data_IF_896908666207
#
_entry.id   IF_896908666207
#
_cell.length_a   1.000
_cell.length_b   1.000
_cell.length_c   1.000
_cell.angle_alpha   90.00
_cell.angle_beta   90.00
_cell.angle_gamma   90.00
#
_symmetry.space_group_name_H-M   'P 1'
#
loop_
_entity.id
_entity.type
_entity.pdbx_description
1 polymer ?
#
# COMPACT_ATOMS: atom_id res chain seq x y z
N UNK A 1 15.77 -8.81 -14.79
CA UNK A 1 15.52 -9.61 -13.39
C UNK A 1 14.34 -9.26 -12.75
N UNK A 2 13.70 -10.31 -12.09
CA UNK A 2 12.11 -9.75 -11.75
C UNK A 2 12.21 -8.50 -10.88
N UNK A 3 11.09 -7.80 -10.53
CA UNK A 3 10.58 -7.15 -10.30
C UNK A 3 10.38 -7.41 -8.80
N UNK A 4 10.45 -6.90 -7.67
CA UNK A 4 10.33 -7.28 -6.41
C UNK A 4 9.32 -6.83 -6.04
N UNK A 5 9.29 -5.78 -5.93
CA UNK A 5 8.31 -4.23 -5.64
C UNK A 5 7.96 -3.75 -6.81
N UNK A 6 6.06 -3.02 -6.26
CA UNK A 6 5.70 -2.63 -7.12
C UNK A 6 4.85 -1.15 -6.70
N UNK A 7 4.78 -0.04 -7.08
CA UNK A 7 4.19 1.21 -6.91
C UNK A 7 2.23 0.67 -6.48
N UNK A 8 2.45 2.09 -5.71
CA UNK A 8 1.24 1.73 -5.41
C UNK A 8 0.83 3.11 -4.71
N UNK A 9 -0.23 3.98 -4.92
CA UNK A 9 -0.29 4.64 -4.60
C UNK A 9 -1.58 5.33 -3.36
N UNK A 10 -0.93 5.80 -1.96
CA UNK A 10 -1.78 5.84 -0.89
C UNK A 10 -3.32 6.92 -1.17
N UNK A 11 -4.46 6.44 -1.63
CA UNK A 11 -5.67 6.69 -1.59
C UNK A 11 -6.31 7.39 -0.65
N UNK A 12 -6.10 6.91 0.77
CA UNK A 12 -6.81 7.25 1.88
C UNK A 12 -5.91 6.46 2.74
N UNK A 13 -6.21 7.71 4.07
CA UNK A 13 -5.38 7.64 5.26
C UNK A 13 -6.52 7.18 6.38
N UNK A 14 -6.85 5.54 6.46
CA UNK A 14 -8.07 5.54 7.28
C UNK A 14 -7.66 5.53 9.00
N UNK A 15 -6.51 5.46 9.61
CA UNK A 15 -6.19 5.66 10.68
C UNK A 15 -4.96 4.83 11.46
N UNK A 16 -4.48 5.48 13.28
CA UNK A 16 -4.24 4.61 12.99
C UNK A 16 -4.00 2.97 13.85
N UNK A 17 -3.70 2.47 14.28
CA UNK A 17 -3.46 1.70 14.05
C UNK A 17 -2.83 0.43 15.45
N UNK A 18 -2.59 -0.57 16.11
CA UNK A 18 -2.01 -0.75 17.32
C UNK A 18 -1.96 -0.20 18.38
N UNK A 19 -1.50 -1.02 19.50
CA UNK A 19 -1.92 -0.26 20.60
C UNK A 19 -1.01 0.64 21.02
N UNK A 20 0.33 0.56 20.23
CA UNK A 20 1.50 1.58 20.31
C UNK A 20 0.68 3.19 19.62
N UNK A 21 0.55 2.64 18.96
CA UNK A 21 -0.17 3.79 17.87
C UNK A 21 0.36 4.35 16.82
N UNK A 22 1.29 3.58 16.46
CA UNK A 22 2.84 3.71 15.68
C UNK A 22 2.77 3.30 14.12
N UNK A 23 1.96 1.95 13.56
CA UNK A 23 1.23 1.84 12.70
C UNK A 23 0.17 2.29 12.05
N UNK A 24 0.30 3.12 10.72
CA UNK A 24 -1.01 3.58 10.13
C UNK A 24 -1.76 2.92 9.06
N UNK A 25 -2.75 2.84 9.43
CA UNK A 25 -3.45 1.94 8.31
C UNK A 25 -4.01 2.81 7.24
N UNK A 26 -3.26 2.67 5.91
CA UNK A 26 -3.99 3.93 4.40
C UNK A 26 -4.67 2.45 4.02
N UNK A 27 -5.10 2.99 2.68
CA UNK A 27 -6.06 2.52 1.55
C UNK A 27 -4.70 2.87 0.33
N UNK A 28 -4.21 1.80 -0.33
CA UNK A 28 -3.78 2.40 -1.61
C UNK A 28 -4.06 1.93 -2.79
N UNK A 29 -3.98 2.31 -4.20
CA UNK A 29 -4.77 2.28 -5.18
C UNK A 29 -3.32 1.14 -5.86
N UNK A 30 -3.00 0.11 -6.18
CA UNK A 30 -2.34 -0.34 -7.03
C UNK A 30 -1.75 -0.15 -8.72
N UNK A 31 -0.32 0.53 -8.52
CA UNK A 31 -0.43 1.20 -9.70
C UNK A 31 0.48 0.44 -11.06
N UNK A 32 1.32 -0.51 -10.49
CA UNK A 32 1.71 -1.63 -11.09
C UNK A 32 1.69 -3.03 -10.41
N UNK A 33 1.89 -3.90 -11.20
CA UNK A 33 1.62 -5.37 -10.59
C UNK A 33 2.08 -6.50 -11.52
N UNK A 34 2.87 -7.47 -10.83
CA UNK A 34 3.35 -8.16 -11.85
C UNK A 34 1.68 -9.26 -12.37
N UNK A 35 1.07 -9.00 -11.99
CA UNK A 35 -0.13 -10.03 -12.81
C UNK A 35 -1.31 -8.44 -12.84
N UNK A 36 -1.73 -8.17 -14.19
CA UNK A 36 -2.26 -7.06 -14.65
C UNK A 36 -3.48 -7.01 -13.93
N UNK A 37 -4.45 -7.79 -13.75
CA UNK A 37 -5.36 -7.68 -12.99
C UNK A 37 -4.99 -7.59 -11.58
N UNK A 38 -4.16 -7.14 -11.08
CA UNK A 38 -4.53 -6.55 -9.83
C UNK A 38 -3.51 -4.89 -9.76
N UNK A 39 -3.75 -4.71 -10.89
CA UNK A 39 -3.13 -3.31 -11.37
C UNK A 39 -4.55 -2.68 -11.49
N UNK A 40 -4.67 -1.27 -10.36
CA UNK A 40 -6.08 -0.36 -10.33
C UNK A 40 -6.37 -1.08 -8.93
N UNK A 41 -5.93 -2.09 -8.60
CA UNK A 41 -6.86 -2.28 -6.70
C UNK A 41 -6.76 -1.49 -5.75
N UNK A 42 -7.62 -1.50 -5.87
CA UNK A 42 -7.37 -0.90 -3.80
C UNK A 42 -7.18 -1.86 -2.26
N UNK A 43 -6.18 -1.98 -1.98
CA UNK A 43 -5.90 -2.71 -0.88
C UNK A 43 -5.78 -1.71 0.42
N UNK A 44 -5.57 -2.49 1.69
CA UNK A 44 -5.08 -1.49 2.78
C UNK A 44 -3.98 -2.49 3.39
N UNK A 45 -3.31 -1.58 3.93
CA UNK A 45 -1.35 -1.65 4.19
C UNK A 45 -1.69 -1.33 5.67
N UNK A 46 -0.48 -1.53 6.62
CA UNK A 46 -0.26 -0.36 7.80
C UNK A 46 1.08 -0.84 7.04
N UNK A 47 1.19 0.90 7.84
CA UNK A 47 2.68 1.33 7.80
C UNK A 47 3.00 1.76 8.67
N UNK A 48 4.52 2.03 9.20
CA UNK A 48 5.16 2.67 9.75
C UNK A 48 5.73 4.23 9.73
N UNK A 49 5.30 5.51 10.31
CA UNK A 49 5.11 6.44 10.24
C UNK A 49 4.55 7.27 9.33
N UNK A 50 5.29 8.30 9.13
CA UNK A 50 4.04 9.59 8.68
C UNK A 50 3.95 9.32 7.10
N UNK A 51 2.48 9.90 7.18
CA UNK A 51 2.13 8.69 5.45
C UNK A 51 1.05 9.78 4.85
N UNK A 52 0.81 9.94 3.92
CA UNK A 52 0.16 11.46 3.33
C UNK A 52 -0.65 10.40 1.58
N UNK A 53 -2.26 10.64 2.09
CA UNK A 53 -2.44 10.74 1.03
C UNK A 53 -1.74 11.48 -0.68
N UNK A 54 -1.26 10.55 -1.32
CA UNK A 54 -0.45 10.85 -2.67
C UNK A 54 0.90 10.23 -2.48
N UNK A 55 1.03 9.87 -1.46
CA UNK A 55 2.36 8.85 -1.43
C UNK A 55 2.52 7.77 -2.21
N UNK A 56 3.46 7.66 -2.39
CA UNK A 56 3.53 5.99 -3.00
C UNK A 56 4.51 4.98 -1.98
N UNK A 57 3.87 4.05 -1.85
CA UNK A 57 5.05 2.96 -1.54
C UNK A 57 4.90 1.61 -2.50
N UNK A 58 5.71 0.73 -2.17
CA UNK A 58 6.46 -0.15 -2.89
C UNK A 58 6.06 -1.34 -2.05
N UNK A 59 5.03 -2.17 -3.06
CA UNK A 59 4.45 -3.17 -2.41
C UNK A 59 4.99 -4.76 -2.48
N UNK A 60 5.58 -5.63 -1.78
CA UNK A 60 6.43 -6.68 -2.29
C UNK A 60 5.31 -7.51 -3.26
N UNK A 61 4.10 -7.47 -2.55
CA UNK A 61 2.90 -8.55 -3.11
C UNK A 61 1.83 -8.12 -2.87
N UNK A 62 1.33 -7.55 -4.21
CA UNK A 62 -0.09 -7.00 -4.64
C UNK A 62 -0.91 -7.96 -4.94
N UNK A 63 -0.83 -9.38 -4.95
CA UNK A 63 -2.39 -10.06 -5.31
C UNK A 63 -2.71 -10.47 -3.65
N UNK A 64 -1.66 -10.53 -2.67
CA UNK A 64 -2.53 -11.10 -1.56
C UNK A 64 -2.58 -9.81 -0.78
N UNK A 65 -4.06 -10.05 0.17
CA UNK A 65 -4.21 -8.90 0.84
C UNK A 65 -5.23 -9.50 2.18
#
# INVERSE_FOLDING_TARGET
MAQEAWPAEVVEVVGRTGMSGEAIQVKVRVNDAANPRDIGRIIARNVLGPIRVGDILMLKDTGRE
#
